data_IF_337728328009
#
_entry.id   IF_337728328009
#
_cell.length_a   1.000
_cell.length_b   1.000
_cell.length_c   1.000
_cell.angle_alpha   90.00
_cell.angle_beta   90.00
_cell.angle_gamma   90.00
#
_symmetry.space_group_name_H-M   'P 1'
#
loop_
_entity.id
_entity.type
_entity.pdbx_description
1 polymer ?
#
# COMPACT_ATOMS: atom_id res chain seq x y z
N UNK A 1 -2.35 -14.05 -2.36
CA UNK A 1 -2.78 -12.82 -2.28
C UNK A 1 -1.02 -12.79 -1.79
N UNK A 2 -0.60 -11.74 -1.63
CA UNK A 2 0.77 -11.36 -1.02
C UNK A 2 0.95 -9.74 -0.96
N UNK A 3 1.30 -9.34 -0.24
CA UNK A 3 2.33 -7.70 -0.18
C UNK A 3 3.56 -7.99 -0.83
N UNK A 4 4.13 -7.20 -1.43
CA UNK A 4 4.93 -6.28 -2.18
C UNK A 4 5.39 -5.28 -1.60
N UNK A 5 5.70 -5.56 0.01
CA UNK A 5 6.16 -4.06 0.59
C UNK A 5 7.23 -3.51 -0.04
N UNK A 6 8.14 -4.06 -0.50
CA UNK A 6 9.12 -3.19 -1.35
C UNK A 6 8.79 -2.42 -1.87
N UNK A 7 7.97 -2.20 -3.02
CA UNK A 7 7.78 -1.70 -4.14
C UNK A 7 6.78 -0.63 -3.35
N UNK A 8 5.80 -1.32 -2.35
CA UNK A 8 4.92 -0.14 -1.32
C UNK A 8 5.60 1.08 -0.60
N UNK A 9 6.62 0.50 -0.35
CA UNK A 9 7.54 1.52 0.38
C UNK A 9 8.09 2.21 -0.92
N UNK A 10 8.80 1.67 -1.93
CA UNK A 10 8.77 2.67 -2.61
C UNK A 10 8.15 3.63 -3.24
N UNK A 11 6.87 3.31 -3.56
CA UNK A 11 5.87 4.14 -3.83
C UNK A 11 5.61 5.26 -2.98
N UNK A 12 5.63 4.78 -1.33
CA UNK A 12 5.47 5.79 -0.56
C UNK A 12 6.63 7.09 -0.38
N UNK A 13 7.73 6.75 -0.84
CA UNK A 13 9.06 7.26 -0.73
C UNK A 13 8.73 8.44 -1.68
N UNK A 14 8.71 7.47 -3.19
CA UNK A 14 8.24 8.62 -4.54
C UNK A 14 7.52 9.38 -4.46
N UNK A 15 6.40 9.23 -4.07
CA UNK A 15 5.15 9.74 -4.81
C UNK A 15 4.31 10.32 -3.52
N UNK A 16 4.56 10.29 -2.15
CA UNK A 16 4.43 10.47 -1.06
C UNK A 16 5.69 11.44 0.28
N UNK A 17 6.53 11.42 -0.39
CA UNK A 17 8.05 11.82 0.48
C UNK A 17 8.13 11.11 1.54
N UNK A 18 8.06 10.00 1.44
CA UNK A 18 8.30 8.94 2.71
C UNK A 18 7.13 8.79 3.91
N UNK A 19 5.91 9.65 3.31
CA UNK A 19 5.23 10.10 4.44
C UNK A 19 3.74 8.76 4.68
N UNK A 20 3.92 7.46 5.57
CA UNK A 20 2.73 7.14 5.91
C UNK A 20 1.42 7.45 6.17
N UNK A 21 1.64 8.71 6.68
CA UNK A 21 0.12 9.51 6.51
C UNK A 21 -0.15 10.16 5.02
N UNK A 22 0.66 10.46 4.17
CA UNK A 22 0.05 10.62 2.98
C UNK A 22 -0.62 9.55 2.33
N UNK A 23 0.69 8.43 2.36
CA UNK A 23 0.18 7.23 1.56
C UNK A 23 -1.53 6.18 2.43
N UNK A 24 -1.37 6.62 3.32
CA UNK A 24 -2.32 6.37 3.96
C UNK A 24 -3.60 7.06 3.87
N UNK A 25 -3.95 8.16 3.90
CA UNK A 25 -5.02 9.12 3.26
C UNK A 25 -5.05 8.69 1.70
N UNK A 26 -4.04 8.63 1.05
CA UNK A 26 -4.05 8.74 -0.40
C UNK A 26 -5.22 7.21 -0.44
N UNK A 27 -4.35 5.47 0.51
CA UNK A 27 -5.32 4.57 0.35
C UNK A 27 -6.87 4.77 1.13
N UNK A 28 -7.18 5.58 1.50
CA UNK A 28 -8.08 5.52 2.63
C UNK A 28 -8.52 4.71 3.61
N UNK A 29 -6.95 4.57 4.23
CA UNK A 29 -6.47 3.44 5.42
C UNK A 29 -6.24 4.48 6.45
N UNK A 30 -6.83 3.70 7.70
CA UNK A 30 -5.71 4.11 8.98
C UNK A 30 -4.49 4.04 9.15
N UNK A 31 -3.42 5.27 9.25
CA UNK A 31 -1.75 5.77 9.02
C UNK A 31 -1.46 4.31 10.40
N UNK A 32 -2.20 3.66 11.52
CA UNK A 32 -1.57 3.36 12.20
C UNK A 32 -1.40 1.79 11.14
N UNK A 33 -2.25 1.31 10.80
CA UNK A 33 -2.83 0.00 10.33
C UNK A 33 -1.77 -0.20 8.82
N UNK A 34 -1.50 0.96 8.50
CA UNK A 34 -0.55 1.23 6.87
C UNK A 34 1.17 1.00 7.59
N UNK A 35 1.42 1.45 9.17
CA UNK A 35 2.70 1.75 9.73
C UNK A 35 3.07 0.10 10.23
N UNK A 36 1.63 -0.82 10.86
CA UNK A 36 1.82 -1.87 11.12
C UNK A 36 2.09 -2.56 9.98
N UNK A 37 1.79 -2.31 9.14
CA UNK A 37 1.96 -3.45 7.71
C UNK A 37 3.30 -3.58 7.25
N UNK A 38 3.89 -2.12 7.25
CA UNK A 38 4.80 -1.79 6.22
C UNK A 38 6.06 -2.28 7.28
N UNK A 39 6.23 -1.50 8.84
CA UNK A 39 6.91 -1.46 9.55
C UNK A 39 6.63 -2.75 10.99
N UNK A 40 5.77 -3.29 11.10
CA UNK A 40 5.79 -4.47 12.06
C UNK A 40 5.46 -5.73 11.13
N UNK A 41 5.92 -6.72 11.49
CA UNK A 41 5.65 -8.00 10.59
C UNK A 41 3.88 -8.26 10.66
N UNK A 42 3.49 -7.07 10.33
CA UNK A 42 1.60 -7.63 10.38
C UNK A 42 1.99 -8.22 8.36
N UNK A 43 0.81 -9.25 8.81
CA UNK A 43 -0.37 -9.49 7.64
C UNK A 43 -1.48 -8.61 7.33
N UNK A 44 -1.41 -8.17 5.87
CA UNK A 44 -2.36 -6.92 5.37
C UNK A 44 -3.56 -8.05 5.26
N UNK A 45 -5.13 -7.74 5.59
CA UNK A 45 -6.17 -8.54 4.90
C UNK A 45 -6.76 -7.95 3.71
N UNK A 46 -7.64 -8.90 3.31
CA UNK A 46 -8.50 -8.22 1.84
C UNK A 46 -8.58 -6.80 1.65
N UNK A 47 -9.00 -5.61 2.65
CA UNK A 47 -9.23 -4.16 2.85
C UNK A 47 -8.22 -3.81 2.44
N UNK A 48 -7.08 -4.28 2.53
CA UNK A 48 -5.39 -3.32 2.23
C UNK A 48 -5.29 -3.42 0.86
N UNK A 49 -5.74 -5.12 0.04
CA UNK A 49 -5.17 -5.19 -0.91
C UNK A 49 -6.64 -4.32 -1.97
N UNK A 50 -7.32 -3.92 -1.55
CA UNK A 50 -8.53 -3.74 -2.43
C UNK A 50 -8.44 -2.05 -2.32
N UNK A 51 -7.61 -1.22 -1.74
CA UNK A 51 -7.53 0.48 -1.02
C UNK A 51 -6.15 0.38 -2.46
N UNK A 52 -5.58 -0.64 -2.27
CA UNK A 52 -4.37 -0.67 -3.46
C UNK A 52 -4.86 -0.44 -4.49
N UNK A 53 -5.83 -1.73 -5.01
CA UNK A 53 -6.25 -1.97 -6.45
C UNK A 53 -6.62 -0.63 -6.87
N UNK A 54 -7.89 -0.33 -5.53
CA UNK A 54 -9.07 1.05 -5.94
C UNK A 54 -7.89 2.39 -6.35
N UNK A 55 -6.67 2.89 -5.63
CA UNK A 55 -5.42 3.44 -5.86
C UNK A 55 -5.52 3.34 -7.18
N UNK A 56 -4.57 2.01 -7.40
CA UNK A 56 -4.26 2.15 -8.46
C UNK A 56 -4.45 2.44 -9.73
N UNK A 57 -6.16 1.78 -9.99
CA UNK A 57 -7.13 1.91 -11.04
C UNK A 57 -7.26 3.69 -11.35
N UNK A 58 -7.35 4.38 -10.20
CA UNK A 58 -7.54 5.58 -9.90
C UNK A 58 -6.30 6.25 -10.60
N UNK A 59 -5.35 5.89 -10.47
CA UNK A 59 -3.84 6.67 -10.95
C UNK A 59 -3.39 6.14 -12.46
N UNK A 60 -4.10 5.31 -12.70
CA UNK A 60 -3.03 4.46 -14.08
C UNK A 60 -1.99 3.80 -13.90
N UNK A 61 -1.88 2.70 -12.63
CA UNK A 61 -0.99 2.28 -11.99
C UNK A 61 -1.30 0.45 -12.40
N UNK A 62 -0.36 -0.05 -12.51
CA UNK A 62 -0.09 -1.48 -12.41
C UNK A 62 -0.08 -1.97 -10.96
N UNK A 63 -1.09 -2.43 -10.49
CA UNK A 63 -1.43 -3.15 -8.90
C UNK A 63 -0.58 -4.56 -8.79
N UNK A 64 -0.22 -5.15 -9.62
CA UNK A 64 0.52 -6.28 -9.48
C UNK A 64 1.77 -5.54 -9.35
N UNK A 65 2.42 -4.79 -9.42
CA UNK A 65 3.57 -4.42 -8.82
C UNK A 65 3.70 -4.33 -7.34
N UNK A 66 2.32 -4.07 -6.41
CA UNK A 66 2.68 -3.90 -5.60
C UNK A 66 1.68 -5.44 -4.81
N UNK A 67 0.76 -6.51 -5.73
CA UNK A 67 0.42 -7.57 -5.66
C UNK A 67 0.47 -8.89 -6.08
N UNK A 68 1.19 -9.68 -5.55
CA UNK A 68 1.86 -11.12 -6.04
C UNK A 68 0.49 -11.65 -5.72
N UNK A 69 -0.24 -11.73 -6.67
CA UNK A 69 -1.45 -13.43 -7.13
C UNK A 69 -0.80 -14.51 -7.71
N UNK A 70 -0.50 -15.03 -6.36
CA UNK A 70 -0.28 -16.64 -6.14
C UNK A 70 -1.23 -17.49 -5.71
#
# INVERSE_FOLDING_TARGET
MELNKNALIELMNNKFNGSYTKLAKALGIDVAYVYRVLVKERNCGAKFYSCIIQWCNSNDEDYNKYIFLR
#
